data_IF_356047645174
#
_entry.id   IF_356047645174
#
_cell.length_a   1.000
_cell.length_b   1.000
_cell.length_c   1.000
_cell.angle_alpha   90.00
_cell.angle_beta   90.00
_cell.angle_gamma   90.00
#
_symmetry.space_group_name_H-M   'P 1'
#
loop_
_entity.id
_entity.type
_entity.pdbx_description
1 polymer ?
#
# COMPACT_ATOMS: atom_id res chain seq x y z
N UNK A 1 -3.69 33.74 13.40
CA UNK A 1 -3.58 33.21 12.47
C UNK A 1 -5.41 33.30 12.01
N UNK A 2 -6.15 33.50 10.91
CA UNK A 2 -7.46 33.14 11.01
C UNK A 2 -7.56 31.31 10.67
N UNK A 3 -8.12 30.86 11.75
CA UNK A 3 -8.47 29.54 10.84
C UNK A 3 -8.84 29.13 9.77
N UNK A 4 -7.90 28.23 8.93
CA UNK A 4 -8.16 27.67 7.46
C UNK A 4 -9.65 26.86 7.56
N UNK A 5 -10.25 27.73 6.69
CA UNK A 5 -11.47 27.37 6.24
C UNK A 5 -11.86 26.15 5.55
N UNK A 6 -12.56 25.29 5.70
CA UNK A 6 -12.71 23.95 5.35
C UNK A 6 -13.41 24.11 3.99
N UNK A 7 -12.69 23.74 2.46
CA UNK A 7 -14.06 23.91 1.71
C UNK A 7 -13.73 22.25 1.14
N UNK A 8 -15.14 21.37 1.01
CA UNK A 8 -15.16 20.11 0.55
C UNK A 8 -14.61 20.46 -1.04
N UNK A 9 -13.94 19.18 -1.35
CA UNK A 9 -13.11 18.95 -2.29
C UNK A 9 -14.02 19.21 -4.09
N UNK A 10 -15.39 18.65 -3.43
CA UNK A 10 -16.58 18.54 -4.74
C UNK A 10 -17.90 17.76 -4.66
N UNK A 11 -18.56 17.61 -5.20
CA UNK A 11 -19.43 17.42 -4.81
C UNK A 11 -20.02 15.47 -4.11
N UNK A 12 -20.39 15.29 -3.66
CA UNK A 12 -20.56 13.97 -2.60
C UNK A 12 -20.19 13.41 -1.45
N UNK A 13 -20.37 12.65 -0.95
CA UNK A 13 -19.35 12.08 0.28
C UNK A 13 -17.63 11.85 -0.40
N UNK A 14 -16.93 12.49 0.91
CA UNK A 14 -15.72 12.65 0.91
C UNK A 14 -15.69 12.23 2.31
N UNK A 15 -14.51 10.65 2.13
CA UNK A 15 -14.12 10.24 3.74
C UNK A 15 -12.52 10.53 3.80
N UNK A 16 -11.92 10.88 4.89
CA UNK A 16 -10.68 11.00 5.40
C UNK A 16 -9.68 9.86 4.75
N UNK A 17 -9.26 9.92 4.04
CA UNK A 17 -8.17 8.70 3.99
C UNK A 17 -7.01 8.82 4.74
N UNK A 18 -7.16 7.64 6.26
CA UNK A 18 -6.08 7.99 6.85
C UNK A 18 -5.63 6.22 6.58
N UNK A 19 -5.84 5.50 5.74
CA UNK A 19 -5.03 4.09 5.14
C UNK A 19 -3.85 4.82 4.62
N UNK A 20 -3.77 5.28 3.88
CA UNK A 20 -2.10 6.00 2.92
C UNK A 20 -1.92 6.90 4.17
N UNK A 21 -2.60 7.71 4.78
CA UNK A 21 -1.76 9.01 4.91
C UNK A 21 -2.41 8.96 6.79
N UNK A 22 -1.69 9.20 7.93
CA UNK A 22 -2.20 9.50 9.23
C UNK A 22 -1.66 11.18 9.64
N UNK A 23 -0.87 11.92 8.59
CA UNK A 23 -0.74 13.30 8.77
C UNK A 23 -0.87 13.89 7.50
N UNK A 24 -0.75 15.41 7.41
CA UNK A 24 -0.96 15.99 6.28
C UNK A 24 0.28 15.63 5.36
N UNK A 25 -0.20 16.21 3.98
CA UNK A 25 0.63 15.80 2.91
C UNK A 25 1.17 17.01 2.88
N UNK A 26 2.54 17.20 1.91
CA UNK A 26 3.70 18.59 1.81
C UNK A 26 2.29 19.17 0.94
N UNK A 27 2.75 19.98 0.25
CA UNK A 27 2.47 20.91 -1.14
C UNK A 27 2.79 20.19 -2.28
N UNK A 28 3.90 19.45 -2.20
CA UNK A 28 4.62 18.72 -2.90
C UNK A 28 4.06 17.41 -3.26
N UNK A 29 4.34 16.39 -2.25
CA UNK A 29 3.77 15.69 -2.55
C UNK A 29 2.03 15.50 -2.47
N UNK A 30 1.07 15.69 -2.37
CA UNK A 30 -0.03 15.65 -2.05
C UNK A 30 -0.29 15.60 -4.08
N UNK A 31 -0.10 16.76 -4.91
CA UNK A 31 -0.65 16.41 -5.99
C UNK A 31 -0.19 15.26 -6.99
N UNK A 32 1.13 15.01 -6.50
CA UNK A 32 2.04 13.93 -7.08
C UNK A 32 1.24 12.39 -6.67
N UNK A 33 0.97 12.25 -5.80
CA UNK A 33 0.44 11.39 -4.83
C UNK A 33 -1.24 11.12 -5.63
N UNK A 34 -2.11 12.08 -5.63
CA UNK A 34 -3.10 11.66 -6.24
C UNK A 34 -3.37 11.90 -7.56
N UNK A 35 -2.39 12.44 -8.41
CA UNK A 35 -2.25 11.92 -10.09
C UNK A 35 -2.05 10.66 -10.21
N UNK A 36 -0.96 10.08 -9.88
CA UNK A 36 -0.61 8.59 -9.09
C UNK A 36 -2.07 7.42 -8.65
N UNK A 37 -1.79 7.66 -7.84
CA UNK A 37 -3.39 6.94 -7.36
C UNK A 37 -4.27 6.83 -8.11
N UNK A 38 -5.02 7.82 -8.41
CA UNK A 38 -6.18 8.25 -9.18
C UNK A 38 -5.67 7.17 -10.66
N UNK A 39 -4.71 7.20 -11.59
CA UNK A 39 -3.98 6.82 -12.76
C UNK A 39 -4.29 5.02 -12.23
N UNK A 40 -3.18 4.99 -11.68
CA UNK A 40 -2.75 3.72 -11.25
C UNK A 40 -3.96 2.94 -11.33
N UNK A 41 -5.07 3.27 -9.64
CA UNK A 41 -5.96 2.54 -9.25
C UNK A 41 -7.06 2.19 -10.75
N UNK A 42 -7.20 3.12 -11.20
CA UNK A 42 -8.51 3.73 -12.70
C UNK A 42 -7.44 2.17 -13.55
N UNK A 43 -6.49 2.18 -13.89
CA UNK A 43 -6.43 1.20 -14.46
C UNK A 43 -6.20 -0.63 -14.14
N UNK A 44 -5.77 -0.25 -12.95
CA UNK A 44 -5.95 -1.51 -12.18
C UNK A 44 -7.25 -1.88 -12.19
N UNK A 45 -8.55 -1.12 -11.93
CA UNK A 45 -9.81 -1.50 -11.92
C UNK A 45 -10.60 -2.01 -12.99
N UNK A 46 -10.25 -0.78 -14.32
CA UNK A 46 -10.61 -1.82 -15.47
C UNK A 46 -9.80 -2.97 -15.70
N UNK A 47 -8.67 -3.38 -15.51
CA UNK A 47 -7.79 -4.49 -16.11
C UNK A 47 -8.27 -5.69 -15.04
N UNK A 48 -9.14 -5.24 -13.96
CA UNK A 48 -9.87 -6.45 -13.07
C UNK A 48 -11.26 -6.42 -13.17
N UNK A 49 -11.91 -5.82 -14.15
CA UNK A 49 -13.17 -5.93 -14.05
C UNK A 49 -13.96 -4.66 -12.79
N UNK A 50 -13.63 -3.86 -11.73
CA UNK A 50 -13.90 -3.47 -10.54
C UNK A 50 -14.91 -2.33 -11.36
N UNK A 51 -15.82 -2.20 -10.99
CA UNK A 51 -17.18 -0.96 -11.16
C UNK A 51 -16.85 0.14 -10.62
N UNK A 52 -16.11 -0.46 -8.72
CA UNK A 52 -16.09 1.52 -8.31
C UNK A 52 -14.70 1.78 -8.65
N UNK A 53 -14.59 3.01 -8.91
CA UNK A 53 -13.23 4.10 -8.98
C UNK A 53 -12.93 5.09 -7.86
N UNK A 54 -11.89 5.57 -7.68
CA UNK A 54 -12.02 6.96 -6.55
C UNK A 54 -11.60 7.96 -7.25
N UNK A 55 -12.26 9.03 -6.80
CA UNK A 55 -11.70 10.67 -6.90
C UNK A 55 -10.65 10.67 -5.64
N UNK A 56 -9.69 11.63 -5.26
CA UNK A 56 -8.72 11.60 -4.33
C UNK A 56 -8.72 13.04 -4.51
N UNK A 57 -8.89 13.96 -3.16
CA UNK A 57 -8.29 15.39 -3.16
C UNK A 57 -7.57 15.77 -1.89
N UNK A 58 -6.66 16.53 -2.16
CA UNK A 58 -6.57 17.05 -0.74
C UNK A 58 -6.88 18.17 -0.13
N UNK A 59 -7.29 18.57 1.35
CA UNK A 59 -8.02 19.46 1.87
C UNK A 59 -7.30 19.82 3.09
N UNK A 60 -6.33 20.92 2.72
CA UNK A 60 -5.17 21.58 3.58
C UNK A 60 -3.60 20.42 4.18
N UNK A 61 -3.46 19.30 2.88
CA UNK A 61 -2.98 18.53 2.87
C UNK A 61 -3.42 17.29 3.78
N UNK A 62 -4.63 17.29 4.07
CA UNK A 62 -5.05 16.66 4.20
C UNK A 62 -5.95 15.30 3.22
N UNK A 63 -6.17 13.95 2.91
CA UNK A 63 -6.00 13.19 2.21
C UNK A 63 -7.59 13.21 2.19
N UNK A 64 -8.22 12.86 1.38
CA UNK A 64 -10.06 12.35 1.14
C UNK A 64 -9.75 11.42 0.05
N UNK A 65 -11.04 10.62 -0.14
CA UNK A 65 -10.99 9.79 -0.79
C UNK A 65 -13.03 9.90 -1.01
N UNK A 66 -13.37 9.78 -2.15
CA UNK A 66 -14.72 9.70 -2.79
C UNK A 66 -14.88 8.36 -3.70
N UNK A 67 -15.89 7.24 -3.06
CA UNK A 67 -15.90 6.23 -4.09
C UNK A 67 -16.95 6.38 -5.28
N UNK A 68 -16.71 6.37 -6.56
CA UNK A 68 -17.26 6.79 -7.40
C UNK A 68 -17.70 5.43 -8.31
N UNK A 69 -18.67 5.53 -9.02
CA UNK A 69 -18.96 4.23 -10.16
C UNK A 69 -19.82 5.43 -11.58
N UNK A 70 -19.37 4.49 -12.58
CA UNK A 70 -19.10 4.97 -13.94
C UNK A 70 -20.89 5.19 -14.05
N UNK A 71 -21.19 5.85 -14.64
CA UNK A 71 -22.51 6.15 -15.14
C UNK A 71 -23.58 7.52 -14.14
N UNK A 72 -23.01 7.28 -12.56
CA UNK A 72 -23.50 7.47 -11.74
C UNK A 72 -23.15 9.29 -11.04
N UNK A 73 -24.53 10.11 -10.99
CA UNK A 73 -23.98 11.44 -11.00
C UNK A 73 -23.04 11.42 -9.61
N UNK A 74 -22.24 11.64 -9.62
CA UNK A 74 -20.59 12.37 -8.87
C UNK A 74 -21.62 13.25 -7.24
N UNK A 75 -22.84 13.76 -7.16
CA UNK A 75 -23.50 14.46 -6.35
C UNK A 75 -24.66 13.92 -5.40
N UNK A 76 -24.83 12.63 -5.85
CA UNK A 76 -25.47 11.52 -5.63
C UNK A 76 -24.66 11.10 -4.18
N UNK A 77 -25.06 10.97 -3.00
CA UNK A 77 -24.73 10.69 -1.98
C UNK A 77 -24.97 8.94 -1.64
N UNK A 78 -25.54 8.06 -2.37
CA UNK A 78 -26.37 7.10 -2.50
C UNK A 78 -25.18 5.70 -2.98
N UNK A 79 -25.53 4.80 -1.87
CA UNK A 79 -24.54 3.61 -2.19
C UNK A 79 -24.92 2.34 -3.24
N UNK A 80 -24.68 1.19 -3.32
CA UNK A 80 -24.88 0.48 -4.52
C UNK A 80 -25.62 0.71 -5.43
N UNK A 81 -26.83 -0.01 -4.94
CA UNK A 81 -27.74 0.09 -5.58
C UNK A 81 -28.87 1.15 -6.23
N UNK A 82 -28.27 2.14 -5.64
CA UNK A 82 -28.67 3.43 -7.29
C UNK A 82 -26.84 3.83 -8.04
N UNK A 83 -26.36 2.98 -8.09
CA UNK A 83 -25.27 3.29 -8.80
C UNK A 83 -25.91 1.87 -10.10
N UNK A 84 -26.10 0.78 -9.46
CA UNK A 84 -26.36 -0.08 -10.53
C UNK A 84 -27.51 0.09 -11.23
N UNK A 85 -28.55 1.09 -10.91
CA UNK A 85 -29.23 1.44 -12.04
C UNK A 85 -29.39 2.29 -13.29
N UNK A 86 -27.57 2.81 -13.28
CA UNK A 86 -26.99 3.57 -14.29
C UNK A 86 -26.60 2.58 -15.20
N UNK A 87 -26.89 2.28 -16.47
CA UNK A 87 -26.15 1.56 -17.30
C UNK A 87 -25.33 2.25 -18.03
N UNK A 88 -23.89 2.50 -17.55
CA UNK A 88 -22.70 2.94 -18.46
C UNK A 88 -22.02 1.83 -19.59
N UNK A 89 -22.17 2.35 -20.94
CA UNK A 89 -21.72 1.03 -21.74
C UNK A 89 -20.17 -0.04 -21.27
N UNK A 90 -19.61 0.93 -20.23
CA UNK A 90 -18.18 0.16 -19.41
C UNK A 90 -18.91 -0.54 -18.79
N UNK A 91 -20.02 -0.92 -18.45
CA UNK A 91 -20.58 -2.10 -17.48
C UNK A 91 -19.85 -3.48 -18.10
N UNK A 92 -20.63 -3.57 -19.10
CA UNK A 92 -20.77 -5.21 -20.25
C UNK A 92 -19.01 -5.22 -20.12
N UNK A 93 -18.25 -4.52 -20.13
CA UNK A 93 -16.78 -4.74 -20.64
C UNK A 93 -16.00 -4.73 -19.19
N UNK A 94 -16.37 -4.39 -17.98
CA UNK A 94 -16.02 -4.47 -16.71
C UNK A 94 -16.72 -5.96 -16.31
N UNK A 95 -17.58 -6.58 -16.20
CA UNK A 95 -17.77 -7.91 -16.56
C UNK A 95 -17.08 -8.93 -17.25
N UNK A 96 -16.86 -8.70 -18.40
CA UNK A 96 -16.35 -9.83 -19.20
C UNK A 96 -14.66 -9.48 -18.83
N UNK A 97 -13.87 -8.40 -18.20
CA UNK A 97 -12.45 -8.68 -17.84
C UNK A 97 -12.85 -9.28 -16.61
N UNK A 98 -13.79 -9.23 -15.53
CA UNK A 98 -13.97 -9.98 -14.49
C UNK A 98 -13.92 -11.51 -14.59
N UNK A 99 -14.50 -11.90 -15.87
CA UNK A 99 -14.56 -13.73 -15.91
C UNK A 99 -13.19 -14.03 -16.53
N UNK A 100 -12.51 -13.18 -17.33
CA UNK A 100 -10.84 -12.97 -17.52
C UNK A 100 -9.57 -13.36 -16.61
N UNK A 101 -10.35 -12.30 -15.35
CA UNK A 101 -9.12 -12.34 -14.18
C UNK A 101 -9.35 -13.43 -13.54
N UNK A 102 -10.41 -14.34 -13.05
CA UNK A 102 -10.48 -15.53 -12.32
C UNK A 102 -10.12 -17.07 -13.50
N UNK A 103 -10.44 -16.74 -14.83
CA UNK A 103 -10.31 -17.93 -15.34
C UNK A 103 -8.73 -18.17 -15.98
N UNK A 104 -8.39 -16.95 -16.46
CA UNK A 104 -6.77 -17.24 -16.32
C UNK A 104 -5.82 -16.44 -15.07
N UNK A 105 -6.37 -16.74 -14.13
CA UNK A 105 -5.68 -16.16 -12.88
C UNK A 105 -5.14 -15.07 -12.60
N UNK A 106 -5.61 -13.45 -13.39
CA UNK A 106 -4.49 -12.41 -14.21
C UNK A 106 -3.47 -12.05 -12.92
N UNK A 107 -3.99 -12.19 -11.63
CA UNK A 107 -3.27 -11.83 -10.73
C UNK A 107 -1.29 -12.34 -10.67
N UNK A 108 -1.50 -14.15 -11.19
CA UNK A 108 -0.11 -14.94 -11.46
C UNK A 108 0.42 -14.09 -12.47
N UNK A 109 -0.11 -13.74 -13.72
CA UNK A 109 0.66 -13.22 -14.74
C UNK A 109 1.30 -11.26 -14.35
N UNK A 110 0.33 -10.69 -13.58
CA UNK A 110 0.78 -9.90 -13.18
C UNK A 110 2.25 -9.39 -12.01
N UNK A 111 1.94 -10.81 -10.92
CA UNK A 111 3.21 -11.04 -10.01
C UNK A 111 4.58 -11.68 -10.89
N UNK A 112 4.14 -12.32 -12.28
CA UNK A 112 5.14 -12.64 -13.01
C UNK A 112 6.22 -11.60 -13.84
N UNK A 113 5.02 -10.74 -14.67
CA UNK A 113 5.70 -9.29 -14.95
C UNK A 113 6.29 -8.36 -13.69
N UNK A 114 5.50 -8.47 -13.01
CA UNK A 114 6.49 -7.33 -11.51
C UNK A 114 7.77 -8.38 -11.49
N UNK A 115 8.42 -9.40 -11.03
CA UNK A 115 9.38 -10.06 -10.79
C UNK A 115 10.12 -10.01 -12.09
N UNK A 116 9.88 -10.09 -13.49
CA UNK A 116 10.64 -10.39 -14.37
C UNK A 116 10.78 -8.99 -14.77
N UNK A 117 10.19 -7.45 -15.01
CA UNK A 117 10.41 -7.28 -15.86
C UNK A 117 10.02 -5.48 -15.03
N UNK A 118 9.12 -5.18 -14.31
CA UNK A 118 8.94 -4.07 -13.73
C UNK A 118 9.94 -3.90 -12.21
N UNK A 119 10.00 -4.84 -11.34
CA UNK A 119 10.82 -4.66 -10.44
C UNK A 119 12.59 -4.28 -10.94
N UNK A 120 12.88 -5.93 -12.10
CA UNK A 120 14.68 -5.36 -11.96
C UNK A 120 14.82 -3.87 -12.73
N UNK A 121 13.61 -3.61 -13.71
CA UNK A 121 14.17 -2.03 -14.03
C UNK A 121 14.18 -0.74 -13.50
N UNK A 122 13.23 -1.03 -12.30
CA UNK A 122 12.70 0.10 -11.02
C UNK A 122 14.10 -0.53 -10.21
N UNK A 123 14.51 -1.26 -10.20
CA UNK A 123 15.61 -1.51 -9.40
C UNK A 123 17.21 -0.93 -9.96
N UNK A 124 17.31 -1.62 -11.07
CA UNK A 124 18.32 -0.60 -11.71
C UNK A 124 18.30 0.87 -12.40
N UNK A 125 16.91 1.43 -12.45
CA UNK A 125 16.51 2.90 -12.34
C UNK A 125 17.13 3.51 -10.98
N UNK A 126 16.84 3.11 -9.93
CA UNK A 126 17.19 4.04 -8.43
C UNK A 126 18.30 3.54 -8.00
N UNK A 127 19.06 2.49 -8.20
CA UNK A 127 20.44 1.99 -8.11
C UNK A 127 21.26 3.12 -8.84
N UNK A 128 20.89 3.99 -10.43
CA UNK A 128 21.70 4.11 -10.88
C UNK A 128 21.86 5.92 -10.74
N UNK A 129 20.25 6.61 -9.86
CA UNK A 129 19.76 7.59 -8.79
C UNK A 129 20.86 8.05 -7.59
N UNK A 130 21.25 6.44 -6.71
CA UNK A 130 21.46 6.25 -5.25
C UNK A 130 23.06 6.36 -6.01
N UNK A 131 23.93 6.44 -6.78
CA UNK A 131 25.04 6.56 -7.59
C UNK A 131 25.38 7.59 -7.95
N UNK A 132 24.78 8.67 -8.13
CA UNK A 132 25.06 10.54 -8.31
C UNK A 132 25.82 10.67 -6.69
N UNK A 133 26.54 11.91 -7.08
CA UNK A 133 26.81 12.37 -6.15
C UNK A 133 25.96 13.97 -5.70
N UNK A 134 24.70 14.12 -5.01
CA UNK A 134 24.29 15.35 -4.88
C UNK A 134 25.32 16.10 -3.96
N UNK A 135 26.11 15.88 -3.04
CA UNK A 135 26.70 16.86 -2.05
C UNK A 135 27.85 17.75 -2.79
N UNK A 136 28.30 16.64 -3.74
CA UNK A 136 29.21 17.64 -4.36
C UNK A 136 29.23 18.62 -6.17
N UNK A 137 27.83 18.35 -6.29
CA UNK A 137 27.22 18.86 -7.43
C UNK A 137 26.73 20.49 -7.24
N UNK A 138 26.76 20.82 -8.45
CA UNK A 138 26.07 22.62 -8.65
C UNK A 138 24.42 22.59 -8.63
N UNK A 139 24.03 23.70 -8.12
CA UNK A 139 22.84 23.88 -8.49
C UNK A 139 21.68 23.43 -9.31
N UNK A 140 22.22 23.68 -10.34
CA UNK A 140 22.05 23.41 -11.86
C UNK A 140 21.56 21.93 -11.95
N UNK A 141 22.65 20.95 -11.92
CA UNK A 141 23.29 19.87 -11.88
C UNK A 141 21.78 19.02 -10.02
N UNK A 142 22.18 19.52 -9.28
CA UNK A 142 21.45 19.56 -7.97
C UNK A 142 20.13 19.13 -8.35
N UNK A 143 19.30 20.44 -9.13
CA UNK A 143 17.98 20.53 -9.32
C UNK A 143 17.68 19.49 -10.82
N UNK A 144 18.32 18.90 -11.90
CA UNK A 144 18.38 17.88 -12.50
C UNK A 144 18.17 16.77 -11.90
N UNK A 145 19.11 16.26 -11.10
CA UNK A 145 19.02 15.51 -10.25
C UNK A 145 17.93 15.03 -9.26
N UNK A 146 17.09 15.96 -8.58
CA UNK A 146 15.50 16.20 -7.99
C UNK A 146 14.75 16.07 -8.83
N UNK A 147 14.71 16.29 -10.08
CA UNK A 147 13.59 16.07 -11.19
C UNK A 147 13.49 14.77 -11.71
N UNK A 148 14.71 14.20 -11.84
CA UNK A 148 14.74 12.81 -12.34
C UNK A 148 14.03 11.57 -10.89
N UNK A 149 14.76 12.30 -9.88
CA UNK A 149 13.96 11.99 -8.65
C UNK A 149 12.28 11.49 -8.51
N UNK A 150 12.05 13.02 -8.87
CA UNK A 150 10.52 13.15 -9.09
C UNK A 150 9.83 12.47 -10.39
N UNK A 151 10.47 11.72 -11.54
CA UNK A 151 9.96 11.22 -12.40
C UNK A 151 9.83 10.03 -12.18
N UNK A 152 10.92 9.55 -11.41
CA UNK A 152 10.74 7.88 -10.85
C UNK A 152 9.96 7.50 -10.08
N UNK A 153 10.17 8.73 -8.94
CA UNK A 153 8.30 8.67 -7.80
C UNK A 153 7.44 8.13 -8.37
N UNK A 154 6.63 9.42 -9.83
CA UNK A 154 5.82 9.43 -9.98
C UNK A 154 5.78 8.10 -11.02
N UNK A 155 6.89 7.43 -11.38
CA UNK A 155 6.56 6.03 -11.98
C UNK A 155 6.32 4.84 -11.20
N UNK A 156 7.25 5.33 -10.07
CA UNK A 156 6.85 4.18 -9.03
C UNK A 156 5.33 4.08 -8.36
N UNK A 157 4.95 4.80 -8.00
CA UNK A 157 3.59 5.12 -7.76
C UNK A 157 2.66 4.78 -8.40
N UNK A 158 2.86 5.09 -9.60
CA UNK A 158 1.71 4.86 -11.08
C UNK A 158 1.97 2.84 -10.84
N UNK A 159 3.27 2.11 -10.99
CA UNK A 159 2.96 0.92 -11.05
C UNK A 159 2.56 0.29 -9.36
N UNK A 160 2.75 0.88 -8.25
CA UNK A 160 2.14 0.27 -7.01
C UNK A 160 0.94 0.63 -7.09
N UNK A 161 0.18 1.12 -7.82
CA UNK A 161 -1.60 1.71 -7.66
C UNK A 161 -2.23 0.98 -8.70
N UNK A 162 -1.25 0.70 -9.98
CA UNK A 162 -1.71 -0.43 -10.64
C UNK A 162 -1.56 -1.92 -10.66
N UNK A 163 -1.07 -1.99 -9.34
CA UNK A 163 -1.29 -3.42 -9.12
C UNK A 163 -2.30 -3.67 -7.77
N UNK A 164 -2.66 -2.61 -7.30
CA UNK A 164 -3.85 -2.61 -5.95
C UNK A 164 -4.51 -4.18 -6.06
N UNK A 165 -5.37 -3.95 -7.46
CA UNK A 165 -6.32 -5.00 -7.48
C UNK A 165 -5.75 -6.56 -7.64
N UNK A 166 -4.64 -6.83 -8.08
CA UNK A 166 -3.55 -8.01 -8.55
C UNK A 166 -3.92 -8.53 -6.70
N UNK A 167 -3.21 -7.29 -5.83
CA UNK A 167 -3.44 -8.35 -4.42
C UNK A 167 -4.49 -8.37 -4.26
N UNK A 168 -5.60 -7.24 -3.75
CA UNK A 168 -6.92 -7.28 -3.97
C UNK A 168 -7.80 -8.58 -4.14
N UNK A 169 -8.07 -9.36 -5.38
CA UNK A 169 -8.15 -10.17 -5.70
C UNK A 169 -8.09 -11.37 -5.05
N UNK A 170 -6.75 -11.59 -5.11
CA UNK A 170 -6.37 -13.01 -4.69
C UNK A 170 -6.44 -12.97 -3.24
N UNK A 171 -6.22 -12.51 -2.23
CA UNK A 171 -6.70 -11.82 -0.63
C UNK A 171 -8.36 -12.29 -0.78
N UNK A 172 -9.04 -11.57 -1.58
CA UNK A 172 -10.94 -11.40 -1.22
C UNK A 172 -11.13 -12.73 -1.64
N UNK A 173 -10.12 -13.39 -2.41
CA UNK A 173 -10.63 -14.73 -3.13
C UNK A 173 -10.19 -15.71 -2.09
N UNK A 174 -9.47 -16.03 -1.41
CA UNK A 174 -8.94 -16.63 -0.32
C UNK A 174 -9.70 -16.40 0.28
N UNK A 175 -10.06 -15.16 1.22
CA UNK A 175 -11.13 -14.94 2.58
C UNK A 175 -12.21 -15.60 2.31
N UNK A 176 -12.85 -15.30 0.48
CA UNK A 176 -14.41 -16.11 0.70
C UNK A 176 -14.13 -17.37 0.43
N UNK A 177 -13.37 -17.97 -0.14
CA UNK A 177 -13.88 -19.59 -0.41
C UNK A 177 -12.80 -20.16 1.35
N UNK A 178 -12.15 -19.87 1.63
CA UNK A 178 -11.92 -20.75 3.46
C UNK A 178 -13.10 -19.88 4.13
N UNK A 179 -13.66 -18.97 4.46
CA UNK A 179 -15.21 -18.74 4.87
C UNK A 179 -15.90 -19.48 4.56
N UNK A 180 -16.68 -19.63 3.47
CA UNK A 180 -17.26 -20.74 2.78
C UNK A 180 -17.30 -21.79 3.29
N UNK A 181 -16.15 -22.41 3.62
CA UNK A 181 -15.64 -24.16 3.61
C UNK A 181 -15.39 -24.03 5.40
N UNK A 182 -15.15 -23.12 6.34
CA UNK A 182 -14.90 -23.32 7.56
C UNK A 182 -15.56 -22.49 8.29
N UNK A 183 -16.73 -21.59 7.89
CA UNK A 183 -17.09 -20.71 8.36
C UNK A 183 -16.39 -19.89 9.39
N UNK A 184 -15.20 -19.83 8.99
CA UNK A 184 -13.98 -18.71 10.00
C UNK A 184 -14.47 -17.86 9.93
N UNK A 185 -14.15 -16.45 10.79
CA UNK A 185 -14.81 -15.03 10.54
C UNK A 185 -13.20 -14.45 9.83
N UNK A 186 -13.45 -13.29 9.47
CA UNK A 186 -12.31 -12.30 7.91
C UNK A 186 -11.52 -12.22 9.23
N UNK A 187 -11.56 -11.91 10.27
CA UNK A 187 -10.34 -11.38 11.14
C UNK A 187 -9.56 -12.84 11.33
N UNK A 188 -10.13 -13.32 11.79
CA UNK A 188 -8.97 -14.86 11.58
C UNK A 188 -8.16 -15.09 10.84
N UNK A 189 -8.92 -14.99 9.51
CA UNK A 189 -8.46 -15.33 7.94
C UNK A 189 -7.53 -14.62 7.52
N UNK A 190 -7.26 -13.15 7.64
CA UNK A 190 -6.34 -12.34 7.48
C UNK A 190 -5.48 -12.08 8.52
N UNK A 191 -5.54 -12.40 9.45
CA UNK A 191 -4.34 -12.62 10.97
C UNK A 191 -3.38 -13.80 10.20
N UNK A 192 -4.02 -14.56 9.44
CA UNK A 192 -3.34 -15.90 9.53
C UNK A 192 -1.98 -15.17 8.02
N UNK A 193 -2.41 -14.10 7.17
CA UNK A 193 -1.76 -13.49 6.48
C UNK A 193 -0.44 -12.52 6.97
N UNK A 194 -1.45 -12.30 8.13
CA UNK A 194 0.13 -11.57 8.47
C UNK A 194 1.28 -12.06 8.67
N UNK A 195 2.73 -11.20 8.66
CA UNK A 195 3.93 -11.79 8.45
C UNK A 195 4.22 -12.36 7.06
N UNK A 196 3.06 -13.03 5.74
CA UNK A 196 3.29 -14.01 4.92
C UNK A 196 4.57 -13.30 3.97
N UNK A 197 4.21 -11.81 3.66
CA UNK A 197 5.23 -11.40 2.80
C UNK A 197 6.71 -10.99 3.73
N UNK A 198 7.99 -11.69 3.41
CA UNK A 198 9.09 -11.14 4.12
C UNK A 198 9.71 -9.68 3.50
N UNK A 199 9.08 -8.82 2.61
CA UNK A 199 9.45 -7.66 2.45
C UNK A 199 8.26 -6.74 3.25
N UNK A 200 7.64 -6.87 3.92
CA UNK A 200 6.02 -6.45 4.66
C UNK A 200 6.88 -6.57 6.28
N UNK A 201 7.78 -7.07 6.76
CA UNK A 201 8.11 -7.62 8.33
C UNK A 201 8.93 -6.55 8.89
N UNK A 202 9.59 -5.79 7.50
CA UNK A 202 10.37 -4.91 8.25
C UNK A 202 11.77 -5.43 8.59
N UNK A 203 12.83 -5.21 8.98
CA UNK A 203 14.08 -5.21 9.88
C UNK A 203 14.68 -7.13 9.70
N UNK A 204 14.12 -7.38 9.03
CA UNK A 204 14.32 -9.09 9.23
C UNK A 204 15.83 -9.22 9.03
N UNK A 205 16.47 -8.29 8.89
CA UNK A 205 18.03 -9.19 8.85
C UNK A 205 18.49 -8.87 10.80
N UNK A 206 17.87 -7.61 10.92
CA UNK A 206 17.67 -6.87 12.25
C UNK A 206 17.37 -8.01 13.97
N UNK A 207 15.93 -8.34 12.85
CA UNK A 207 15.07 -9.54 13.98
C UNK A 207 15.34 -10.94 14.23
N UNK A 208 16.03 -11.67 12.69
CA UNK A 208 17.07 -12.63 13.13
C UNK A 208 18.13 -12.57 13.78
N UNK A 209 19.30 -11.55 13.35
CA UNK A 209 19.97 -11.17 14.50
C UNK A 209 19.74 -11.22 16.19
N UNK A 210 18.13 -10.24 16.52
CA UNK A 210 17.80 -10.56 18.10
C UNK A 210 17.66 -11.67 18.21
N UNK A 211 16.47 -12.61 17.75
CA UNK A 211 16.50 -14.44 17.71
C UNK A 211 17.46 -14.94 18.39
N UNK A 212 18.48 -14.79 17.35
CA UNK A 212 20.01 -15.69 17.54
C UNK A 212 20.85 -15.23 18.36
N UNK A 213 20.83 -13.78 18.80
CA UNK A 213 21.24 -13.50 19.90
C UNK A 213 20.54 -14.19 21.47
N UNK A 214 19.37 -13.84 21.46
CA UNK A 214 18.30 -14.31 22.04
C UNK A 214 18.31 -15.96 22.38
N UNK A 215 18.41 -16.57 21.61
CA UNK A 215 18.39 -18.40 21.60
C UNK A 215 19.81 -18.62 22.17
N UNK A 216 20.87 -17.71 21.65
CA UNK A 216 22.00 -17.93 22.52
C UNK A 216 22.43 -18.00 23.72
N UNK A 217 21.06 -17.05 24.49
CA UNK A 217 21.39 -16.77 25.76
C UNK A 217 20.09 -17.39 26.67
N UNK A 218 20.81 -18.34 27.67
CA UNK A 218 19.54 -19.23 27.96
C UNK A 218 18.90 -18.71 29.10
N UNK A 219 19.24 -17.66 30.04
CA UNK A 219 18.14 -16.94 30.96
C UNK A 219 16.86 -15.52 29.72
N UNK A 220 17.96 -15.31 28.31
CA UNK A 220 16.74 -14.50 27.58
C UNK A 220 15.87 -15.45 27.15
N UNK A 221 16.15 -16.66 26.82
CA UNK A 221 15.58 -17.35 26.22
C UNK A 221 14.37 -18.88 27.67
N UNK A 222 14.84 -18.71 28.60
CA UNK A 222 13.83 -19.04 29.90
C UNK A 222 12.94 -18.11 30.09
N UNK A 223 13.25 -16.65 29.95
CA UNK A 223 12.34 -15.32 30.37
C UNK A 223 11.32 -15.55 28.40
N UNK A 224 11.90 -15.93 28.00
CA UNK A 224 10.77 -15.23 26.45
C UNK A 224 9.48 -16.34 26.40
N UNK A 225 9.90 -17.38 26.96
CA UNK A 225 8.99 -18.51 27.29
C UNK A 225 8.33 -18.75 28.61
N UNK A 226 8.53 -17.68 29.30
CA UNK A 226 7.57 -17.17 30.40
C UNK A 226 6.37 -16.24 30.63
N UNK A 227 5.10 -16.89 31.46
CA UNK A 227 3.91 -16.17 30.87
C UNK A 227 3.88 -14.53 31.60
N UNK A 228 4.80 -14.09 31.44
CA UNK A 228 4.66 -12.75 31.88
C UNK A 228 4.28 -11.51 31.30
N UNK A 229 3.34 -10.19 31.39
CA UNK A 229 3.12 -9.27 30.26
C UNK A 229 4.63 -9.03 29.35
N UNK A 230 3.96 -8.30 28.31
CA UNK A 230 5.03 -8.39 27.22
C UNK A 230 5.51 -7.26 27.67
N UNK A 231 4.95 -5.97 28.37
CA UNK A 231 6.19 -4.86 28.54
C UNK A 231 6.88 -5.40 29.47
N UNK A 232 6.69 -6.55 30.66
CA UNK A 232 7.69 -6.24 31.85
C UNK A 232 8.76 -7.03 31.42
N UNK A 233 8.57 -8.03 29.98
CA UNK A 233 9.50 -9.38 29.17
C UNK A 233 10.43 -8.43 28.84
N UNK A 234 9.47 -7.54 28.36
CA UNK A 234 10.86 -6.83 27.29
C UNK A 234 11.64 -5.79 27.74
N UNK A 235 11.55 -4.76 29.12
CA UNK A 235 12.17 -4.13 29.79
C UNK A 235 13.49 -4.96 30.89
N UNK A 236 12.72 -6.64 30.73
CA UNK A 236 13.74 -7.37 31.44
C UNK A 236 14.86 -7.63 30.42
N UNK A 237 14.51 -7.75 29.15
CA UNK A 237 15.38 -8.55 28.12
C UNK A 237 16.22 -7.63 27.76
N UNK A 238 15.60 -6.05 27.68
CA UNK A 238 16.38 -4.70 28.01
C UNK A 238 17.29 -4.82 28.81
N UNK A 239 17.23 -4.93 29.81
CA UNK A 239 18.20 -5.19 30.95
C UNK A 239 19.48 -6.26 31.14
N UNK A 240 19.16 -7.39 30.46
CA UNK A 240 20.44 -8.55 30.36
C UNK A 240 21.15 -7.90 29.77
N UNK A 241 20.91 -6.72 28.51
CA UNK A 241 21.91 -6.12 27.88
C UNK A 241 22.08 -7.35 26.36
N UNK A 242 21.33 -7.80 26.25
CA UNK A 242 21.39 -8.89 24.62
C UNK A 242 21.72 -7.84 23.28
N UNK A 243 22.45 -7.59 23.08
CA UNK A 243 22.26 -6.81 21.96
C UNK A 243 23.51 -5.79 22.12
N UNK A 244 23.97 -5.39 23.94
CA UNK A 244 24.69 -4.16 23.86
C UNK A 244 26.24 -4.47 23.84
N UNK A 245 26.66 -5.31 23.50
CA UNK A 245 28.70 -5.92 23.29
C UNK A 245 28.41 -6.24 21.60
N UNK A 246 28.72 -5.04 20.75
CA UNK A 246 29.06 -4.98 19.52
C UNK A 246 30.95 -4.85 20.33
N UNK A 247 31.60 -6.24 20.08
CA UNK A 247 33.05 -6.04 20.27
C UNK A 247 34.21 -4.79 19.27
N UNK A 248 35.33 -4.57 19.55
CA UNK A 248 35.99 -3.14 19.05
C UNK A 248 35.97 -3.34 17.58
#
# INVERSE_FOLDING_TARGET
MPRPEFAAPGPGAWYRDSLHWTSPMTRWLGPVYHLTLRRGLGVSAARYGALEYYDFASVHGVSYASPRWPGVDPSLTTGIDDALRATPADVPARFAAAEHVFADRLWRHDIDRWDTTWKPAQVATLRSLQADDPAGSTDTVLAGHLDRCRRVLLTTMYRHHALNHCCHVAVGDYVRRVREWTGAPTDRLTDLLGGASPASVGARAELASVLAALAADRDAAELLRSDQDAGELLDRLLATGVGGRSHP
#
